data_IF_560121570892
#
_entry.id   IF_560121570892
#
_cell.length_a   1.000
_cell.length_b   1.000
_cell.length_c   1.000
_cell.angle_alpha   90.00
_cell.angle_beta   90.00
_cell.angle_gamma   90.00
#
_symmetry.space_group_name_H-M   'P 1'
#
loop_
_entity.id
_entity.type
_entity.pdbx_description
1 polymer ?
#
# COMPACT_ATOMS: atom_id res chain seq x y z
N UNK A 1 -0.07 -1.07 -6.62
CA UNK A 1 -0.36 -2.10 -5.72
C UNK A 1 -1.78 -1.75 -4.59
N UNK A 2 -2.43 -2.67 -4.36
CA UNK A 2 -3.48 -2.65 -3.34
C UNK A 2 -4.73 -1.04 -4.82
N UNK A 3 -4.60 -2.24 -5.85
CA UNK A 3 -5.55 -1.66 -7.22
C UNK A 3 -6.81 -1.25 -7.30
N UNK A 4 -7.57 -2.37 -6.23
CA UNK A 4 -9.11 -2.72 -6.15
C UNK A 4 -9.28 -1.83 -4.59
N UNK A 5 -8.55 -1.17 -4.10
CA UNK A 5 -9.38 -0.69 -2.94
C UNK A 5 -9.37 1.50 -3.80
N UNK A 6 -10.72 2.07 -3.06
CA UNK A 6 -11.24 3.09 -3.26
C UNK A 6 -10.07 4.57 -3.89
N UNK A 7 -8.82 4.15 -2.95
CA UNK A 7 -8.08 5.04 -2.85
C UNK A 7 -7.15 4.39 -4.29
N UNK A 8 -6.98 2.88 -4.66
CA UNK A 8 -6.17 2.51 -5.49
C UNK A 8 -6.71 2.71 -7.31
N UNK A 9 -8.19 2.97 -7.23
CA UNK A 9 -9.01 3.18 -8.11
C UNK A 9 -8.61 4.28 -8.81
N UNK A 10 -8.98 5.35 -7.72
CA UNK A 10 -9.14 6.57 -7.86
C UNK A 10 -7.34 7.30 -8.27
N UNK A 11 -6.85 7.03 -7.91
CA UNK A 11 -5.30 7.04 -8.10
C UNK A 11 -4.76 6.65 -9.83
N UNK A 12 -5.28 5.21 -9.74
CA UNK A 12 -5.34 4.56 -11.74
C UNK A 12 -6.02 5.58 -12.41
N UNK A 13 -7.16 5.95 -12.27
CA UNK A 13 -7.44 6.68 -12.94
C UNK A 13 -7.62 8.28 -13.58
N UNK A 14 -6.73 8.78 -12.30
CA UNK A 14 -6.16 9.82 -12.71
C UNK A 14 -4.42 10.16 -12.89
N UNK A 15 -3.88 9.02 -13.17
CA UNK A 15 -2.60 8.55 -13.65
C UNK A 15 -3.17 8.19 -14.87
N UNK A 16 -3.91 7.71 -15.63
CA UNK A 16 -4.04 7.23 -16.81
C UNK A 16 -4.26 8.81 -17.79
N UNK A 17 -5.48 9.39 -16.78
CA UNK A 17 -5.76 11.08 -17.24
C UNK A 17 -4.78 12.06 -18.13
N UNK A 18 -3.82 11.98 -17.19
CA UNK A 18 -2.60 12.54 -17.15
C UNK A 18 -1.25 11.56 -18.30
N UNK A 19 -1.65 10.78 -19.03
CA UNK A 19 -0.60 10.37 -19.48
C UNK A 19 -0.08 9.14 -19.71
N UNK A 20 -0.07 9.07 -18.20
CA UNK A 20 0.99 7.47 -17.55
C UNK A 20 0.39 6.02 -18.10
N UNK A 21 1.27 5.06 -18.91
CA UNK A 21 1.18 4.05 -18.50
C UNK A 21 1.35 3.55 -16.97
N UNK A 22 0.09 2.72 -17.06
CA UNK A 22 -0.23 2.02 -15.29
C UNK A 22 -0.30 0.56 -15.54
N UNK A 23 0.41 -0.21 -14.53
CA UNK A 23 1.02 -1.37 -14.05
C UNK A 23 -0.27 -1.46 -12.85
N UNK A 24 -1.49 -2.04 -12.83
CA UNK A 24 -2.50 -2.26 -11.61
C UNK A 24 -2.36 -3.66 -11.10
N UNK A 25 -1.65 -3.60 -9.96
CA UNK A 25 -1.60 -5.57 -9.32
C UNK A 25 -2.99 -5.13 -8.68
N UNK A 26 -3.34 -6.53 -8.70
CA UNK A 26 -4.25 -7.28 -7.82
C UNK A 26 -3.93 -8.46 -7.51
N UNK A 27 -4.65 -9.08 -6.69
CA UNK A 27 -4.66 -9.83 -5.65
C UNK A 27 -5.31 -11.37 -6.35
N UNK A 28 -6.54 -10.66 -6.97
CA UNK A 28 -7.38 -12.08 -7.38
C UNK A 28 -7.88 -11.43 -8.56
N UNK A 29 -8.34 -12.34 -9.70
CA UNK A 29 -9.13 -11.95 -11.03
C UNK A 29 -10.31 -11.28 -10.81
N UNK A 30 -11.20 -11.49 -9.87
CA UNK A 30 -12.20 -11.19 -9.96
C UNK A 30 -12.45 -9.09 -9.56
N UNK A 31 -11.55 -8.02 -9.41
CA UNK A 31 -11.32 -7.03 -9.25
C UNK A 31 -10.64 -6.74 -10.57
N UNK A 32 -10.26 -7.47 -11.38
CA UNK A 32 -9.78 -7.08 -12.80
C UNK A 32 -10.93 -6.43 -14.02
N UNK A 33 -12.08 -6.96 -13.51
CA UNK A 33 -13.44 -6.89 -14.61
C UNK A 33 -13.69 -5.29 -14.37
N UNK A 34 -13.97 -5.26 -13.01
CA UNK A 34 -14.24 -4.04 -12.76
C UNK A 34 -12.67 -2.48 -13.13
N UNK A 35 -12.05 -2.71 -12.75
CA UNK A 35 -10.99 -1.75 -13.40
C UNK A 35 -10.89 -1.83 -14.68
N UNK A 36 -10.91 -2.96 -15.56
CA UNK A 36 -10.89 -2.87 -16.89
C UNK A 36 -12.17 -2.50 -17.25
N UNK A 37 -13.16 -2.16 -16.72
CA UNK A 37 -14.68 -1.28 -17.06
C UNK A 37 -14.65 0.15 -17.15
N UNK A 38 -13.80 0.27 -16.67
CA UNK A 38 -13.89 1.90 -16.41
C UNK A 38 -12.67 2.69 -16.99
N UNK A 39 -12.11 2.35 -17.72
CA UNK A 39 -10.42 2.43 -17.98
C UNK A 39 -9.40 2.57 -19.02
N UNK A 40 -8.89 2.99 -19.85
CA UNK A 40 -8.54 3.23 -21.43
C UNK A 40 -7.62 1.74 -21.64
N UNK A 41 -7.74 0.45 -21.93
CA UNK A 41 -7.30 -0.44 -22.40
C UNK A 41 -6.23 -0.46 -22.55
N UNK A 42 -5.74 0.34 -23.51
CA UNK A 42 -4.26 0.46 -24.13
C UNK A 42 -3.25 0.90 -22.97
N UNK A 43 -2.92 1.22 -22.27
CA UNK A 43 -2.66 1.88 -21.12
C UNK A 43 -2.65 1.61 -19.70
N UNK A 44 -3.59 0.66 -19.33
CA UNK A 44 -3.81 -0.09 -18.22
C UNK A 44 -3.62 -1.50 -18.39
N UNK A 45 -1.99 -1.79 -17.62
CA UNK A 45 -2.24 -3.86 -17.68
C UNK A 45 -2.54 -3.81 -16.12
N UNK A 46 -3.07 -5.13 -16.15
CA UNK A 46 -3.00 -5.61 -15.15
C UNK A 46 -2.21 -6.84 -15.05
N UNK A 47 -2.01 -6.73 -13.63
CA UNK A 47 -1.19 -8.33 -12.92
C UNK A 47 -1.70 -8.79 -11.90
N UNK A 48 -2.28 -9.93 -12.19
CA UNK A 48 -1.85 -11.07 -10.07
C UNK A 48 -0.88 -10.62 -10.02
N UNK A 49 -0.71 -10.47 -8.22
CA UNK A 49 0.15 -10.21 -7.74
C UNK A 49 -0.37 -11.14 -5.94
N UNK A 50 0.23 -11.87 -5.99
CA UNK A 50 1.07 -12.53 -4.78
C UNK A 50 2.46 -12.13 -4.06
N UNK A 51 1.93 -10.94 -2.93
CA UNK A 51 3.03 -10.23 -1.86
C UNK A 51 4.16 -11.18 -1.86
N UNK A 52 3.90 -12.61 -1.75
CA UNK A 52 4.81 -13.48 -0.90
C UNK A 52 5.31 -14.39 -2.25
N UNK A 53 5.02 -13.83 -3.58
CA UNK A 53 5.85 -14.96 -4.89
C UNK A 53 6.28 -13.88 -5.44
N UNK A 54 7.74 -13.42 -4.96
CA UNK A 54 8.86 -12.87 -5.86
C UNK A 54 8.57 -12.42 -7.36
N UNK A 55 8.64 -13.73 -7.99
CA UNK A 55 8.54 -13.72 -9.12
C UNK A 55 7.08 -13.04 -9.56
N UNK A 56 6.02 -13.17 -9.42
CA UNK A 56 4.34 -12.19 -9.93
C UNK A 56 4.74 -10.60 -9.24
N UNK A 57 6.21 -10.34 -8.30
CA UNK A 57 6.17 -8.93 -7.78
C UNK A 57 7.02 -8.67 -9.10
N UNK A 58 8.04 -9.06 -9.49
CA UNK A 58 9.04 -8.57 -9.92
C UNK A 58 8.11 -8.46 -11.48
N UNK A 59 7.18 -9.22 -11.97
CA UNK A 59 6.49 -8.72 -13.26
C UNK A 59 5.63 -7.76 -13.29
N UNK A 60 5.09 -7.81 -12.64
CA UNK A 60 3.98 -6.39 -12.16
C UNK A 60 5.28 -5.46 -12.37
N UNK A 61 6.31 -5.18 -11.58
CA UNK A 61 7.49 -3.95 -11.47
C UNK A 61 8.05 -3.77 -12.84
N UNK A 62 8.23 -5.00 -13.91
CA UNK A 62 9.01 -4.10 -15.27
C UNK A 62 8.60 -3.50 -15.93
N UNK A 63 9.57 -2.73 -16.03
CA UNK A 63 9.27 -1.27 -16.87
C UNK A 63 8.67 -0.17 -16.37
N UNK A 64 8.53 -0.21 -15.28
CA UNK A 64 7.37 1.11 -14.17
C UNK A 64 8.80 1.89 -13.52
N UNK A 65 8.56 2.95 -13.63
CA UNK A 65 9.44 3.52 -13.27
C UNK A 65 9.63 4.58 -11.77
N UNK A 66 8.50 4.01 -11.46
CA UNK A 66 7.50 4.64 -10.20
C UNK A 66 6.79 3.66 -9.40
N UNK A 67 6.63 3.09 -8.38
CA UNK A 67 5.97 2.18 -7.57
C UNK A 67 4.94 2.65 -6.89
N UNK A 68 3.43 2.78 -6.32
CA UNK A 68 2.40 3.29 -5.51
C UNK A 68 2.57 1.96 -4.87
N UNK A 69 2.67 1.65 -3.41
CA UNK A 69 2.37 0.56 -2.57
C UNK A 69 1.20 1.19 -1.55
N UNK A 70 0.23 0.22 -1.63
CA UNK A 70 -1.11 0.67 -0.59
C UNK A 70 -0.64 -0.95 -0.29
N UNK A 71 -0.85 -1.15 1.23
CA UNK A 71 -0.58 -2.59 1.69
C UNK A 71 -2.72 -2.97 2.00
N UNK A 72 -2.53 -4.29 1.35
CA UNK A 72 -4.22 -4.73 1.17
C UNK A 72 -3.93 -5.90 1.74
N UNK A 73 -5.02 -6.46 2.96
CA UNK A 73 -4.86 -7.67 3.59
C UNK A 73 -5.11 -8.46 2.75
N UNK A 74 -4.16 -9.74 2.70
CA UNK A 74 -5.35 -11.16 1.92
C UNK A 74 -6.76 -11.41 2.53
N UNK A 75 -7.06 -11.30 1.37
CA UNK A 75 -8.88 -11.91 1.40
C UNK A 75 -9.16 -13.41 2.52
N UNK A 76 -7.88 -13.96 2.63
CA UNK A 76 -8.39 -15.42 3.65
C UNK A 76 -8.46 -15.06 4.87
N UNK A 77 -7.47 -13.19 5.19
CA UNK A 77 -7.21 -13.05 6.71
C UNK A 77 -8.40 -12.54 7.00
N UNK A 78 -8.32 -12.68 8.99
CA UNK A 78 -9.34 -11.99 9.74
C UNK A 78 -9.60 -10.41 9.17
N UNK A 79 -10.21 -9.36 9.06
CA UNK A 79 -10.70 -8.16 9.04
C UNK A 79 -9.79 -7.51 10.11
N UNK A 80 -9.76 -7.65 11.00
CA UNK A 80 -8.89 -7.80 12.50
C UNK A 80 -7.24 -7.61 12.27
N UNK A 81 -6.95 -6.13 12.42
CA UNK A 81 -5.59 -5.58 12.33
C UNK A 81 -5.04 -6.13 14.05
N UNK A 82 -4.14 -7.31 13.79
CA UNK A 82 -3.35 -7.87 14.75
C UNK A 82 -1.78 -7.35 14.62
N UNK A 83 -1.29 -8.07 15.80
CA UNK A 83 0.37 -8.41 15.48
C UNK A 83 0.54 -9.20 14.88
N UNK A 84 -0.23 -10.16 13.95
CA UNK A 84 -0.12 -11.20 12.77
C UNK A 84 -0.34 -10.38 11.75
N UNK A 85 -1.08 -9.69 11.11
CA UNK A 85 -1.05 -8.79 10.28
C UNK A 85 -0.18 -7.94 10.31
N UNK A 86 0.04 -7.18 11.37
CA UNK A 86 1.47 -6.50 11.40
C UNK A 86 2.41 -6.72 10.58
N UNK A 87 3.14 -7.84 10.98
CA UNK A 87 3.98 -8.76 10.51
C UNK A 87 3.86 -8.94 9.12
N UNK A 88 2.86 -9.81 8.84
CA UNK A 88 2.56 -9.78 7.33
C UNK A 88 2.91 -8.47 6.44
N UNK A 89 2.18 -7.56 6.87
CA UNK A 89 2.12 -6.20 6.18
C UNK A 89 3.62 -5.71 6.12
N UNK A 90 4.56 -6.02 7.06
CA UNK A 90 5.85 -5.91 6.94
C UNK A 90 6.64 -6.64 6.12
N UNK A 91 6.41 -7.97 6.35
CA UNK A 91 7.17 -8.86 5.34
C UNK A 91 6.35 -8.62 3.28
N UNK A 92 5.29 -8.28 3.43
CA UNK A 92 5.29 -8.13 2.42
C UNK A 92 5.99 -6.33 2.01
N UNK A 93 5.77 -5.81 2.36
CA UNK A 93 6.81 -4.52 2.16
C UNK A 93 8.16 -4.55 2.02
N UNK A 94 8.69 -5.78 2.56
CA UNK A 94 10.21 -5.86 2.67
C UNK A 94 10.64 -6.77 1.27
N UNK A 95 9.45 -7.65 0.88
CA UNK A 95 10.08 -8.38 -0.11
C UNK A 95 9.26 -7.50 -1.64
N UNK A 96 8.48 -6.48 -1.46
CA UNK A 96 8.12 -5.70 -2.85
C UNK A 96 9.67 -4.58 -2.54
N UNK A 97 10.21 -4.27 -1.70
CA UNK A 97 11.33 -3.14 -1.95
C UNK A 97 12.46 -3.55 -2.44
N UNK A 98 12.83 -4.98 -1.60
CA UNK A 98 14.14 -5.79 -2.36
C UNK A 98 13.48 -6.19 -4.11
N UNK A 99 12.68 -6.39 -4.35
CA UNK A 99 12.48 -6.78 -5.57
C UNK A 99 12.51 -4.98 -6.09
N UNK A 100 12.12 -4.41 -5.96
CA UNK A 100 12.60 -2.79 -6.47
C UNK A 100 13.86 -2.34 -6.46
N UNK A 101 14.66 -2.76 -5.55
CA UNK A 101 16.05 -2.81 -5.34
C UNK A 101 16.74 -3.26 -6.09
N UNK A 102 16.55 -4.66 -7.00
CA UNK A 102 16.41 -5.23 -8.27
C UNK A 102 16.15 -5.04 -9.85
N UNK A 103 15.11 -4.26 -9.70
CA UNK A 103 14.72 -3.35 -10.91
C UNK A 103 15.61 -2.13 -11.47
N UNK A 104 15.98 -1.82 -12.25
CA UNK A 104 16.97 -0.15 -12.80
C UNK A 104 16.03 0.82 -12.87
N UNK A 105 14.93 0.34 -13.52
CA UNK A 105 14.37 0.87 -13.84
C UNK A 105 13.27 1.84 -12.95
N UNK A 106 13.02 1.73 -11.69
CA UNK A 106 12.54 1.95 -10.68
C UNK A 106 13.34 2.98 -9.70
N UNK A 107 12.50 4.41 -9.67
CA UNK A 107 13.36 5.27 -9.43
C UNK A 107 12.82 6.21 -8.00
N UNK A 108 11.44 5.67 -7.97
CA UNK A 108 10.56 5.72 -7.12
C UNK A 108 9.75 5.05 -5.86
N UNK A 109 9.99 4.83 -4.67
CA UNK A 109 8.51 4.00 -4.23
C UNK A 109 7.68 4.96 -3.76
N UNK A 110 6.37 5.02 -3.43
CA UNK A 110 5.17 5.76 -2.48
C UNK A 110 5.00 4.79 -1.52
N UNK A 111 4.99 5.19 -0.43
CA UNK A 111 4.53 4.06 0.66
C UNK A 111 2.74 5.04 1.35
N UNK A 112 1.86 4.66 0.97
CA UNK A 112 0.46 4.89 1.76
C UNK A 112 1.07 3.88 3.37
N UNK A 113 0.83 5.12 3.59
CA UNK A 113 0.99 4.89 5.78
C UNK A 113 -0.64 5.23 6.18
N UNK A 114 -0.47 5.55 7.47
CA UNK A 114 -1.91 6.06 7.82
C UNK A 114 -1.39 6.50 8.93
N UNK A 115 -2.87 7.90 9.52
CA UNK A 115 -2.47 9.15 10.32
C UNK A 115 -2.44 8.18 11.67
N UNK A 116 -2.72 6.52 11.85
CA UNK A 116 -2.69 6.03 12.89
C UNK A 116 -1.37 5.30 13.41
N UNK A 117 -0.44 5.97 12.50
CA UNK A 117 1.21 5.73 12.88
C UNK A 117 1.38 7.12 13.85
N UNK A 118 0.97 8.26 13.88
CA UNK A 118 1.56 9.31 14.37
C UNK A 118 0.61 9.54 15.62
N UNK A 119 -0.67 9.53 16.10
CA UNK A 119 -1.80 9.88 16.81
C UNK A 119 -1.53 9.18 17.81
N UNK A 120 -1.00 8.40 18.27
CA UNK A 120 -1.27 7.60 19.23
C UNK A 120 -0.03 7.50 20.45
N UNK A 121 -0.52 7.32 21.59
CA UNK A 121 0.75 7.44 22.90
C UNK A 121 1.39 8.76 23.23
N UNK A 122 0.89 10.02 22.64
CA UNK A 122 0.64 11.23 23.16
C UNK A 122 0.08 11.33 25.17
N UNK A 123 0.09 11.35 26.42
CA UNK A 123 0.30 11.20 27.06
C UNK A 123 -0.12 12.82 27.86
N UNK A 124 -1.78 12.69 27.48
CA UNK A 124 -2.64 14.25 28.18
C UNK A 124 -2.47 14.95 29.13
N UNK A 125 -1.39 14.24 30.21
CA UNK A 125 -1.91 14.30 31.73
C UNK A 125 -1.13 15.82 32.07
N UNK A 126 -0.93 16.37 30.74
CA UNK A 126 -0.16 18.12 31.02
C UNK A 126 -0.67 19.39 30.32
N UNK A 127 -1.83 19.03 29.24
CA UNK A 127 -1.58 19.96 28.61
C UNK A 127 -3.17 19.73 28.09
N UNK A 128 -4.25 20.82 28.77
CA UNK A 128 -5.30 21.33 28.23
C UNK A 128 -4.98 22.08 26.69
N UNK A 129 -4.55 21.86 25.74
CA UNK A 129 -4.05 22.06 24.26
C UNK A 129 -3.95 20.89 23.46
N UNK A 130 -4.17 21.06 22.10
CA UNK A 130 -4.25 20.31 20.73
C UNK A 130 -2.47 19.99 20.88
N UNK A 131 -2.61 18.80 20.63
CA UNK A 131 -1.25 18.29 20.59
C UNK A 131 -1.08 19.07 19.04
N UNK A 132 -0.39 19.58 18.60
CA UNK A 132 0.32 19.87 17.37
C UNK A 132 1.35 18.73 16.81
N UNK A 133 0.70 17.96 15.77
CA UNK A 133 0.88 16.20 15.50
C UNK A 133 2.07 17.06 14.30
N UNK A 134 2.78 16.23 13.63
CA UNK A 134 4.07 17.16 12.56
C UNK A 134 4.27 15.58 12.17
N UNK A 135 4.69 15.36 10.74
CA UNK A 135 5.78 14.51 9.93
C UNK A 135 7.04 13.57 11.13
N UNK A 136 7.67 14.16 12.53
CA UNK A 136 8.52 13.92 13.05
C UNK A 136 7.88 12.85 13.71
N UNK A 137 6.32 12.76 14.13
CA UNK A 137 5.43 12.33 15.15
C UNK A 137 5.21 10.63 15.13
N UNK A 138 5.48 10.09 15.87
CA UNK A 138 5.05 8.77 15.92
C UNK A 138 4.42 7.90 16.84
N UNK A 139 3.44 7.30 16.62
CA UNK A 139 2.64 6.28 17.65
C UNK A 139 3.55 5.36 18.28
N UNK A 140 3.36 5.85 19.86
CA UNK A 140 4.19 4.15 20.83
C UNK A 140 3.42 3.23 20.70
N UNK A 141 4.37 2.64 20.48
CA UNK A 141 4.27 0.73 20.12
C UNK A 141 3.78 -0.10 21.28
N UNK A 142 4.15 0.29 22.76
CA UNK A 142 3.87 -0.18 23.82
C UNK A 142 2.10 0.51 24.04
N UNK A 143 1.63 1.95 23.77
CA UNK A 143 0.39 2.19 23.78
C UNK A 143 -0.51 1.28 22.84
N UNK A 144 0.11 1.43 21.94
CA UNK A 144 -0.39 0.53 20.51
C UNK A 144 -1.04 -0.99 20.67
N UNK A 145 0.03 -1.67 21.29
CA UNK A 145 -0.03 -2.84 22.21
C UNK A 145 -0.77 -2.78 23.31
N UNK A 146 -0.57 -2.52 24.29
CA UNK A 146 -1.84 -2.43 24.81
C UNK A 146 -3.31 -2.32 25.07
N UNK A 147 -3.43 -1.26 23.86
CA UNK A 147 -5.07 -1.06 23.94
C UNK A 147 -5.51 -1.51 22.33
N UNK A 148 -4.82 -2.25 21.56
CA UNK A 148 -4.99 -3.12 20.72
C UNK A 148 -5.69 -2.01 19.89
N UNK A 149 -4.63 -0.60 19.16
CA UNK A 149 -4.79 0.53 18.24
C UNK A 149 -3.83 0.49 17.27
#
# INVERSE_FOLDING_TARGET
>A
MGSSTQFGSSLIIRLLEKGFTVHAAIQNHGDEVELMSICDKKRLKVFCLDLFDYHSIIDALKGCSCLFYSFEPPKDHSTIYDEYMAEIEVRAAHNVLEACAQIDTIEKVIFTSSATAIIWGFDDKKSSSHVDLDEKHWSDINFCRKYKV
#
